data_IF_797186656330
#
_entry.id   IF_797186656330
#
_cell.length_a   1.000
_cell.length_b   1.000
_cell.length_c   1.000
_cell.angle_alpha   90.00
_cell.angle_beta   90.00
_cell.angle_gamma   90.00
#
_symmetry.space_group_name_H-M   'P 1'
#
loop_
_entity.id
_entity.type
_entity.pdbx_description
1 polymer ?
#
# COMPACT_ATOMS: atom_id res chain seq x y z
N UNK A 1 -6.34 -46.59 5.19
CA UNK A 1 -7.58 -45.59 5.22
C UNK A 1 -7.78 -45.28 6.31
N UNK A 2 -6.99 -43.69 6.56
CA UNK A 2 -7.12 -43.09 7.98
C UNK A 2 -7.73 -41.67 7.74
N UNK A 3 -8.50 -40.56 7.75
CA UNK A 3 -9.61 -39.72 7.36
C UNK A 3 -8.38 -38.69 7.78
N UNK A 4 -8.40 -37.82 6.48
CA UNK A 4 -8.17 -36.00 6.28
C UNK A 4 -9.59 -35.72 6.46
N UNK A 5 -10.33 -35.68 7.87
CA UNK A 5 -11.09 -34.46 7.87
C UNK A 5 -10.95 -33.70 8.46
N UNK A 6 -10.17 -32.52 7.58
CA UNK A 6 -9.84 -31.39 7.30
C UNK A 6 -11.33 -30.58 8.03
N UNK A 7 -11.82 -30.49 9.08
CA UNK A 7 -13.08 -29.31 9.40
C UNK A 7 -12.45 -27.97 8.40
N UNK A 8 -13.56 -28.15 7.27
CA UNK A 8 -13.87 -26.90 6.70
C UNK A 8 -13.09 -25.24 6.98
N UNK A 9 -11.90 -24.81 6.66
CA UNK A 9 -11.52 -23.80 7.04
C UNK A 9 -11.76 -22.84 7.83
N UNK A 10 -12.29 -22.23 8.52
CA UNK A 10 -13.40 -20.84 8.62
C UNK A 10 -12.39 -20.09 8.36
N UNK A 11 -12.85 -18.94 7.26
CA UNK A 11 -12.20 -18.10 7.26
C UNK A 11 -12.27 -17.15 8.24
N UNK A 12 -11.06 -16.44 8.79
CA UNK A 12 -11.04 -15.64 9.67
C UNK A 12 -12.16 -14.42 9.58
N UNK A 13 -12.71 -13.82 10.27
CA UNK A 13 -13.84 -12.59 10.66
C UNK A 13 -12.89 -11.65 10.88
N UNK A 14 -12.82 -10.26 10.03
CA UNK A 14 -11.65 -9.10 10.55
C UNK A 14 -12.20 -8.36 11.68
N UNK A 15 -10.92 -8.17 12.34
CA UNK A 15 -11.20 -7.44 13.87
C UNK A 15 -10.20 -6.61 13.72
N UNK A 16 -9.83 -5.76 14.94
CA UNK A 16 -9.04 -5.04 15.22
C UNK A 16 -8.29 -5.47 16.28
N UNK A 17 -6.76 -4.68 16.18
CA UNK A 17 -5.43 -5.31 16.91
C UNK A 17 -5.27 -6.89 16.49
N UNK A 18 -4.56 -7.62 16.81
CA UNK A 18 -3.32 -8.50 16.51
C UNK A 18 -4.08 -9.85 17.47
N UNK A 19 -4.15 -11.19 16.90
CA UNK A 19 -4.76 -12.41 16.97
C UNK A 19 -3.47 -13.30 17.17
N UNK A 20 -4.13 -14.12 18.54
CA UNK A 20 -3.18 -15.64 18.26
C UNK A 20 -3.29 -16.65 17.22
N UNK A 21 -4.53 -16.75 16.89
CA UNK A 21 -5.34 -17.74 15.80
C UNK A 21 -6.11 -17.37 15.41
N UNK A 22 -6.55 -18.18 14.42
CA UNK A 22 -7.15 -17.88 12.71
C UNK A 22 -8.65 -17.69 14.07
N UNK A 23 -8.94 -18.62 14.76
CA UNK A 23 -10.26 -19.29 15.33
C UNK A 23 -10.81 -17.43 16.43
N UNK A 24 -10.01 -16.88 16.86
CA UNK A 24 -10.18 -15.17 17.14
C UNK A 24 -10.28 -14.50 16.54
N UNK A 25 -10.28 -14.20 15.30
CA UNK A 25 -10.59 -13.77 14.27
C UNK A 25 -9.05 -13.05 13.79
N UNK A 26 -8.97 -12.01 13.06
CA UNK A 26 -7.56 -11.71 12.15
C UNK A 26 -7.69 -9.95 11.89
N UNK A 27 -6.68 -10.04 12.21
CA UNK A 27 -6.31 -8.61 11.46
C UNK A 27 -6.32 -8.37 9.52
N UNK A 28 -6.45 -7.89 9.06
CA UNK A 28 -5.86 -7.58 7.36
C UNK A 28 -4.88 -8.40 7.06
N UNK A 29 -3.59 -8.15 7.59
CA UNK A 29 -2.15 -8.73 7.28
C UNK A 29 -2.34 -10.54 7.66
N UNK A 30 -3.11 -10.57 9.10
CA UNK A 30 -2.99 -11.72 9.58
C UNK A 30 -3.80 -12.99 8.57
N UNK A 31 -5.44 -12.44 7.87
CA UNK A 31 -5.89 -12.71 7.35
C UNK A 31 -4.90 -13.10 5.78
N UNK A 32 -4.02 -12.26 4.84
CA UNK A 32 -3.28 -12.29 4.26
C UNK A 32 -2.26 -12.79 3.92
N UNK A 33 -1.23 -13.50 5.45
CA UNK A 33 -0.65 -14.40 5.90
C UNK A 33 -1.17 -15.84 5.55
N UNK A 34 -2.57 -16.10 5.78
CA UNK A 34 -3.00 -17.37 6.15
C UNK A 34 -3.50 -17.42 4.61
N UNK A 35 -4.10 -16.62 3.60
CA UNK A 35 -4.42 -16.91 2.14
C UNK A 35 -2.82 -16.98 1.23
N UNK A 36 -1.67 -16.64 1.60
CA UNK A 36 -0.99 -16.91 1.10
C UNK A 36 0.27 -17.76 1.56
N UNK A 37 -0.51 -18.94 2.43
CA UNK A 37 0.21 -20.05 2.72
C UNK A 37 1.23 -20.01 3.75
N UNK A 38 1.39 -18.46 4.47
CA UNK A 38 2.34 -18.27 5.53
C UNK A 38 1.57 -18.57 6.54
N UNK A 39 3.58 -18.66 7.77
CA UNK A 39 2.71 -18.75 9.08
C UNK A 39 2.27 -17.84 9.52
N UNK A 40 0.92 -17.63 9.98
CA UNK A 40 -0.05 -16.87 10.52
C UNK A 40 0.84 -15.90 11.15
N UNK A 41 0.93 -14.46 10.68
CA UNK A 41 1.58 -13.33 11.38
C UNK A 41 0.60 -11.57 11.10
N UNK A 42 0.81 -10.66 11.79
CA UNK A 42 0.19 -9.79 11.79
C UNK A 42 1.52 -8.50 10.50
N UNK A 43 2.63 -9.42 10.48
CA UNK A 43 4.14 -9.06 9.49
C UNK A 43 4.31 -9.76 8.38
N UNK A 44 3.71 -10.20 7.30
CA UNK A 44 3.73 -11.10 6.35
C UNK A 44 4.81 -10.82 5.55
N UNK A 45 5.64 -11.89 4.65
CA UNK A 45 6.37 -11.49 4.22
C UNK A 45 5.79 -11.37 2.43
N UNK A 46 4.51 -11.96 2.08
CA UNK A 46 4.00 -11.77 1.53
C UNK A 46 3.38 -10.64 0.42
N UNK A 47 3.51 -9.65 1.81
CA UNK A 47 3.31 -7.73 1.38
C UNK A 47 4.44 -7.41 1.87
N UNK A 48 4.69 -6.33 0.87
CA UNK A 48 6.06 -5.08 1.55
C UNK A 48 5.55 -4.77 2.68
N UNK A 49 6.39 -3.96 3.76
CA UNK A 49 6.31 -3.74 4.49
C UNK A 49 5.43 -2.44 5.33
N UNK A 50 5.90 -1.61 4.68
CA UNK A 50 4.82 -0.07 4.61
C UNK A 50 3.56 -0.35 3.98
N UNK A 51 3.11 -0.99 3.33
CA UNK A 51 1.99 -1.55 3.23
C UNK A 51 0.82 -2.48 3.87
N UNK A 52 1.91 -3.05 4.40
CA UNK A 52 1.29 -4.08 5.43
C UNK A 52 0.92 -3.12 6.70
N UNK A 53 1.82 -2.46 6.94
CA UNK A 53 1.94 -1.48 7.88
C UNK A 53 0.31 -0.09 7.87
N UNK A 54 0.49 0.32 6.53
CA UNK A 54 -0.93 0.62 6.19
C UNK A 54 -2.26 0.50 6.40
N UNK A 55 -2.14 -0.95 5.79
CA UNK A 55 -3.43 -2.15 5.96
C UNK A 55 -4.03 -2.49 7.04
N UNK A 56 -2.79 -2.82 8.28
CA UNK A 56 -3.43 -2.63 9.73
C UNK A 56 -3.63 -1.34 10.34
N UNK A 57 -3.29 -0.04 10.03
CA UNK A 57 -3.82 0.89 10.37
C UNK A 57 -5.08 1.23 9.91
N UNK A 58 -5.50 0.80 8.92
CA UNK A 58 -6.65 1.29 8.18
C UNK A 58 -7.45 0.26 8.61
N UNK A 59 -7.35 -0.62 9.08
CA UNK A 59 -8.36 -1.69 9.44
C UNK A 59 -8.14 -1.39 11.15
N UNK A 60 -7.54 -0.98 11.65
CA UNK A 60 -7.52 -0.46 13.40
C UNK A 60 -8.78 0.63 13.35
N UNK A 61 -8.30 1.14 12.47
CA UNK A 61 -9.62 2.69 12.66
C UNK A 61 -10.91 2.77 11.83
N UNK A 62 -11.26 1.93 10.87
CA UNK A 62 -12.02 1.96 10.26
C UNK A 62 -13.06 1.11 11.67
N UNK A 63 -15.09 1.55 11.26
CA UNK A 63 -15.56 1.25 12.04
C UNK A 63 -15.98 -0.22 12.02
N UNK A 64 -15.99 -0.93 13.00
CA UNK A 64 -17.25 -2.48 13.43
C UNK A 64 -18.17 -2.45 12.13
N UNK A 65 -18.46 -1.91 11.75
CA UNK A 65 -19.77 -2.19 10.80
C UNK A 65 -18.84 -1.89 9.40
N UNK A 66 -18.09 -1.52 9.00
CA UNK A 66 -16.96 -0.83 7.78
C UNK A 66 -16.28 -1.93 7.34
N UNK A 67 -15.78 -2.68 8.64
CA UNK A 67 -14.51 -3.55 8.41
C UNK A 67 -14.36 -4.84 7.86
N UNK A 68 -15.64 -5.45 7.68
CA UNK A 68 -15.90 -7.17 6.82
C UNK A 68 -15.57 -6.39 5.03
N UNK A 69 -15.90 -4.62 4.49
CA UNK A 69 -15.67 -4.78 3.23
C UNK A 69 -13.91 -4.60 3.04
N UNK A 70 -13.29 -4.36 3.94
CA UNK A 70 -11.74 -5.06 3.72
C UNK A 70 -11.35 -5.84 3.84
N UNK A 71 -12.06 -7.05 3.59
CA UNK A 71 -12.21 -8.30 3.27
C UNK A 71 -11.70 -8.54 1.75
N UNK A 72 -12.44 -7.75 0.57
CA UNK A 72 -12.53 -7.88 -0.41
C UNK A 72 -10.97 -7.37 -1.03
N UNK A 73 -10.28 -6.90 -0.24
CA UNK A 73 -8.96 -6.31 -0.54
C UNK A 73 -7.91 -7.13 -0.21
N UNK A 74 -7.90 -8.41 0.68
CA UNK A 74 -7.37 -8.65 0.75
C UNK A 74 -6.20 -9.52 0.15
N UNK A 75 -7.01 -10.27 -1.08
CA UNK A 75 -6.35 -10.86 -2.07
C UNK A 75 -5.25 -10.08 -2.54
N UNK A 76 -5.31 -8.55 -2.58
CA UNK A 76 -4.84 -7.71 -3.69
C UNK A 76 -3.45 -7.93 -3.17
N UNK A 77 -3.08 -7.47 -1.67
CA UNK A 77 -1.79 -7.04 -1.24
C UNK A 77 -0.84 -8.32 -1.76
N UNK A 78 -1.09 -9.88 -1.72
CA UNK A 78 -0.83 -11.10 -2.10
C UNK A 78 0.39 -10.66 -2.76
N UNK A 79 1.86 -11.14 -2.87
CA UNK A 79 2.94 -10.78 -4.17
C UNK A 79 3.13 -9.49 -4.21
N UNK A 80 2.93 -8.32 -3.02
CA UNK A 80 3.35 -7.16 -3.42
C UNK A 80 4.31 -6.97 -2.25
N UNK A 81 5.44 -7.50 -2.72
CA UNK A 81 6.63 -7.86 -1.69
C UNK A 81 7.80 -7.28 -1.83
N UNK A 82 8.16 -6.63 -3.62
CA UNK A 82 9.26 -6.23 -3.86
C UNK A 82 10.13 -5.30 -2.62
N UNK A 83 11.42 -5.43 -2.85
CA UNK A 83 12.51 -4.37 -1.64
C UNK A 83 12.83 -3.26 -2.83
N UNK A 84 12.40 -2.75 -3.81
CA UNK A 84 12.22 -1.33 -4.05
C UNK A 84 11.93 -0.56 -3.43
N UNK A 85 12.95 0.87 -3.30
CA UNK A 85 12.93 1.73 -2.34
C UNK A 85 11.70 2.96 -3.27
N UNK A 86 11.35 2.69 -4.83
CA UNK A 86 10.27 3.56 -5.10
C UNK A 86 8.74 3.49 -4.14
N UNK A 87 8.65 1.86 -3.65
CA UNK A 87 7.36 1.80 -3.21
C UNK A 87 7.29 2.74 -2.09
N UNK A 88 7.79 2.47 -1.13
CA UNK A 88 8.16 3.46 -0.11
C UNK A 88 7.80 4.95 -0.70
N UNK A 89 8.62 5.13 -1.42
CA UNK A 89 7.96 6.71 -1.59
C UNK A 89 6.40 6.86 -2.58
N UNK A 90 6.01 6.04 -2.77
CA UNK A 90 4.53 5.83 -3.87
C UNK A 90 4.11 5.75 -2.58
N UNK A 91 4.01 4.66 -1.90
CA UNK A 91 2.87 4.55 -0.86
C UNK A 91 2.91 6.05 0.03
N UNK A 92 3.64 6.58 0.64
CA UNK A 92 4.05 7.98 1.16
C UNK A 92 3.11 8.99 0.26
N UNK A 93 3.19 9.20 -0.91
CA UNK A 93 3.09 10.16 -1.19
C UNK A 93 1.87 10.07 -1.63
N UNK A 94 0.90 8.55 -2.00
CA UNK A 94 -0.33 8.52 -2.17
C UNK A 94 -1.06 8.88 -0.64
N UNK A 95 -0.64 8.34 0.33
CA UNK A 95 -0.89 8.22 1.97
C UNK A 95 -0.60 9.85 2.14
N UNK A 96 -0.11 11.04 1.88
CA UNK A 96 0.02 12.16 2.29
C UNK A 96 -1.10 12.67 0.88
N UNK A 97 -0.81 12.27 -0.33
CA UNK A 97 -1.72 13.25 -0.77
C UNK A 97 -3.40 13.07 -0.66
N UNK A 98 -3.59 12.13 -0.53
CA UNK A 98 -5.42 11.70 0.05
C UNK A 98 -5.54 12.65 1.21
N UNK A 99 -4.81 12.17 1.97
CA UNK A 99 -5.27 12.95 3.86
C UNK A 99 -4.82 14.42 3.86
N UNK A 100 -3.85 14.77 2.64
CA UNK A 100 -3.20 16.23 2.80
C UNK A 100 -5.17 17.55 3.16
N UNK A 101 -6.24 17.30 1.92
CA UNK A 101 -7.10 17.80 1.73
C UNK A 101 -7.75 18.18 3.05
N UNK A 102 -8.14 16.99 3.38
CA UNK A 102 -9.18 16.88 4.80
C UNK A 102 -8.57 16.71 6.29
N UNK A 103 -7.22 16.62 6.55
CA UNK A 103 -6.79 16.48 7.87
C UNK A 103 -6.61 18.01 8.14
N UNK A 104 -6.75 18.25 9.82
CA UNK A 104 -6.48 19.65 10.67
C UNK A 104 -5.49 20.09 10.38
N UNK A 105 -5.63 21.67 10.08
CA UNK A 105 -4.48 22.18 9.41
C UNK A 105 -2.69 22.05 10.07
N UNK A 106 -2.53 21.84 11.59
CA UNK A 106 -1.36 21.64 12.34
C UNK A 106 -1.01 20.04 11.65
N UNK A 107 -1.70 18.67 11.19
CA UNK A 107 -1.49 18.18 10.60
C UNK A 107 -1.00 18.04 9.30
N UNK A 108 -1.08 19.24 8.39
CA UNK A 108 -1.14 19.66 7.11
C UNK A 108 0.33 19.99 6.61
N UNK A 109 1.06 20.59 7.71
CA UNK A 109 2.43 20.74 7.80
C UNK A 109 2.94 19.44 7.54
N UNK A 110 2.96 18.44 8.70
CA UNK A 110 4.02 17.11 7.88
C UNK A 110 3.35 16.80 7.36
N UNK A 111 1.69 16.27 6.49
CA UNK A 111 1.71 15.72 5.59
C UNK A 111 2.34 16.17 4.53
N UNK A 112 2.49 17.69 4.05
CA UNK A 112 2.62 18.68 3.47
C UNK A 112 4.29 18.31 2.75
N UNK A 113 5.30 18.11 4.30
CA UNK A 113 6.79 17.46 4.18
C UNK A 113 6.59 16.46 3.71
N UNK A 114 5.85 15.19 4.36
CA UNK A 114 5.98 13.98 3.79
C UNK A 114 5.68 13.79 2.27
N UNK A 115 4.73 14.54 1.76
CA UNK A 115 4.34 14.36 0.46
C UNK A 115 5.36 15.10 -0.61
N UNK A 116 6.22 16.47 -0.01
CA UNK A 116 7.68 16.95 -0.92
C UNK A 116 8.42 15.96 -0.68
N UNK A 117 8.75 15.32 0.43
CA UNK A 117 10.15 14.19 0.57
C UNK A 117 9.50 12.88 -0.33
N UNK A 118 8.07 12.44 -0.59
CA UNK A 118 8.34 11.68 -1.13
C UNK A 118 8.28 11.75 -2.55
N UNK A 119 7.99 13.26 -3.30
CA UNK A 119 8.04 13.04 -4.43
C UNK A 119 10.14 13.96 -4.93
N UNK A 120 10.40 14.10 -3.86
CA UNK A 120 12.16 14.33 -3.94
C UNK A 120 12.90 12.88 -4.29
N UNK A 121 12.42 12.05 -3.16
CA UNK A 121 12.82 10.66 -3.00
C UNK A 121 12.89 9.84 -4.30
N UNK A 122 11.53 10.06 -5.39
CA UNK A 122 10.59 9.81 -6.64
C UNK A 122 11.97 10.22 -7.48
N UNK A 123 11.72 11.32 -7.65
CA UNK A 123 12.44 12.61 -8.57
C UNK A 123 14.28 12.00 -8.31
N UNK A 124 14.75 11.65 -7.49
CA UNK A 124 16.10 11.48 -7.31
C UNK A 124 16.20 9.59 -8.14
N UNK A 125 15.30 8.60 -7.43
CA UNK A 125 15.23 7.39 -8.11
C UNK A 125 15.43 6.82 -9.52
N UNK A 126 14.13 8.06 -9.80
CA UNK A 126 14.05 8.43 -11.91
C UNK A 126 15.21 9.34 -12.32
N UNK A 127 16.12 9.89 -11.28
CA UNK A 127 16.83 10.63 -12.48
C UNK A 127 16.14 11.83 -12.70
N UNK A 128 14.93 12.46 -12.68
CA UNK A 128 14.24 13.23 -12.58
C UNK A 128 14.98 14.91 -11.57
N UNK A 129 14.05 15.99 -12.30
CA UNK A 129 15.04 17.12 -11.80
C UNK A 129 14.01 17.12 -10.01
N UNK A 130 14.95 18.11 -8.83
CA UNK A 130 14.65 17.66 -7.37
C UNK A 130 13.19 18.35 -6.95
N UNK A 131 12.72 18.92 -8.19
CA UNK A 131 12.00 20.28 -7.80
C UNK A 131 10.25 19.59 -8.53
N UNK A 132 10.66 18.39 -9.23
CA UNK A 132 9.30 17.67 -10.23
C UNK A 132 8.28 17.09 -8.88
N UNK A 133 7.66 17.85 -9.38
CA UNK A 133 6.17 17.02 -8.49
C UNK A 133 5.16 16.23 -9.42
N UNK A 134 4.28 15.23 -9.20
CA UNK A 134 3.31 14.91 -9.76
C UNK A 134 2.34 15.89 -10.08
N UNK A 135 1.20 15.61 -10.83
CA UNK A 135 0.14 16.41 -10.74
C UNK A 135 -1.06 16.33 -9.69
N UNK A 136 -0.60 14.83 -8.66
CA UNK A 136 -1.29 14.70 -7.93
C UNK A 136 -0.82 15.30 -6.73
N UNK A 137 0.07 15.07 -6.24
CA UNK A 137 1.19 15.84 -5.49
C UNK A 137 0.43 17.31 -5.19
N UNK A 138 0.68 18.36 -6.67
CA UNK A 138 0.61 19.60 -6.72
C UNK A 138 -1.13 19.46 -6.58
N UNK A 139 -2.39 19.26 -7.12
CA UNK A 139 -3.29 19.13 -6.22
C UNK A 139 -3.41 18.70 -5.17
N UNK A 140 -2.76 18.32 -4.05
CA UNK A 140 -3.31 18.21 -3.14
C UNK A 140 -2.19 19.15 -2.08
N UNK A 141 -1.65 19.47 -2.22
CA UNK A 141 -0.76 20.60 -1.88
C UNK A 141 -1.44 22.39 -1.83
N UNK A 142 -2.23 22.04 -3.40
CA UNK A 142 -3.01 23.77 -3.44
C UNK A 142 -4.19 23.55 -2.77
N UNK A 143 -4.36 22.27 -1.82
CA UNK A 143 -5.67 22.95 -0.38
C UNK A 143 -4.80 23.30 0.61
N UNK A 144 -3.47 23.23 1.26
CA UNK A 144 -2.98 23.84 2.11
C UNK A 144 -1.72 24.59 1.71
N UNK A 145 -2.43 26.21 1.01
CA UNK A 145 -0.80 26.40 0.72
C UNK A 145 -0.15 27.06 2.18
N UNK A 146 -0.54 27.39 2.77
CA UNK A 146 0.58 27.70 4.22
C UNK A 146 1.16 26.69 4.49
N UNK A 147 0.63 25.49 4.76
CA UNK A 147 1.17 24.41 5.27
C UNK A 147 2.25 24.15 4.05
N UNK A 148 2.14 24.38 3.08
CA UNK A 148 2.99 23.92 1.56
C UNK A 148 4.39 24.70 1.36
N UNK A 149 3.87 26.20 1.54
CA UNK A 149 4.82 27.12 1.90
C UNK A 149 5.90 27.11 3.06
N UNK A 150 5.25 26.67 4.47
CA UNK A 150 6.05 26.54 5.36
C UNK A 150 6.91 24.77 4.75
N UNK A 151 6.25 23.96 4.42
CA UNK A 151 6.67 22.96 4.51
C UNK A 151 8.33 22.82 3.31
N UNK A 152 7.93 23.77 2.37
CA UNK A 152 9.15 23.83 1.26
C UNK A 152 10.33 24.81 2.34
N UNK A 153 10.08 25.74 2.72
CA UNK A 153 11.28 26.42 3.96
C UNK A 153 11.80 25.59 5.10
N UNK A 154 11.21 24.79 5.05
CA UNK A 154 11.48 23.65 6.32
C UNK A 154 12.45 23.03 5.34
N UNK A 155 12.14 22.28 3.98
CA UNK A 155 13.17 21.14 3.45
C UNK A 155 13.84 21.74 2.62
N UNK A 156 14.57 23.27 3.20
CA UNK A 156 15.74 23.59 2.34
C UNK A 156 16.73 22.99 3.48
N UNK A 157 17.78 22.36 2.77
CA UNK A 157 18.85 22.01 3.30
C UNK A 157 18.81 20.29 3.84
N UNK A 158 17.51 19.74 4.20
CA UNK A 158 17.25 18.43 4.56
C UNK A 158 17.67 17.67 3.24
N UNK A 159 18.57 16.59 3.05
CA UNK A 159 18.60 15.82 2.28
C UNK A 159 18.14 14.29 2.72
N UNK A 160 17.00 14.26 2.28
CA UNK A 160 16.25 12.97 2.44
C UNK A 160 17.12 11.73 1.55
N UNK A 161 17.41 11.00 2.35
CA UNK A 161 18.34 9.96 1.46
C UNK A 161 17.27 8.85 1.61
N UNK A 162 16.98 8.18 0.29
CA UNK A 162 16.19 6.95 0.25
C UNK A 162 15.82 5.65 1.60
N UNK A 163 17.19 5.48 2.46
CA UNK A 163 17.36 4.86 3.28
C UNK A 163 16.96 5.45 4.95
N UNK A 164 16.92 6.49 4.92
CA UNK A 164 16.80 7.41 6.07
C UNK A 164 14.68 7.81 5.83
N UNK A 165 14.03 8.12 4.67
CA UNK A 165 12.97 8.03 4.07
C UNK A 165 11.76 6.51 4.49
N UNK A 166 12.80 5.35 3.93
CA UNK A 166 12.14 3.95 4.58
C UNK A 166 12.06 3.74 6.14
N UNK A 167 13.29 4.38 6.66
CA UNK A 167 13.00 3.89 8.39
C UNK A 167 12.20 4.70 8.93
N UNK A 168 12.09 6.55 8.42
CA UNK A 168 11.53 7.35 9.21
C UNK A 168 10.47 7.60 8.99
N UNK A 169 10.46 8.41 7.78
CA UNK A 169 9.81 9.39 7.16
C UNK A 169 7.74 8.33 6.43
N UNK A 170 8.57 7.44 5.55
CA UNK A 170 7.52 6.89 5.11
C UNK A 170 6.69 6.14 5.96
N UNK A 171 6.90 5.33 7.15
CA UNK A 171 6.30 5.14 8.66
C UNK A 171 5.86 5.79 8.86
N UNK A 172 6.37 7.48 8.94
CA UNK A 172 5.55 8.67 9.57
C UNK A 172 4.35 9.34 8.96
N UNK A 173 4.35 9.00 7.91
CA UNK A 173 3.72 9.94 6.72
C UNK A 173 2.51 8.58 6.28
N UNK A 174 2.61 7.34 6.53
CA UNK A 174 1.48 6.51 6.76
C UNK A 174 0.19 6.69 7.74
N UNK A 175 1.39 6.74 9.10
CA UNK A 175 0.35 7.19 10.29
C UNK A 175 -0.24 8.36 10.59
N UNK A 176 0.79 9.63 9.95
CA UNK A 176 0.02 10.77 10.43
C UNK A 176 -1.46 11.10 8.82
N UNK A 177 -1.28 10.58 8.09
CA UNK A 177 -2.15 10.41 6.76
C UNK A 177 -3.90 9.53 7.17
N UNK A 178 -3.34 7.94 8.06
CA UNK A 178 -4.53 7.14 8.12
C UNK A 178 -4.92 7.69 9.25
N UNK A 179 -4.13 8.81 10.23
CA UNK A 179 -4.98 9.08 11.70
C UNK A 179 -5.91 10.29 11.04
N UNK A 180 -5.02 10.93 10.53
CA UNK A 180 -5.61 12.40 9.59
C UNK A 180 -6.84 12.39 9.16
N UNK A 181 -6.78 10.99 8.03
CA UNK A 181 -8.21 11.10 7.36
C UNK A 181 -9.08 10.25 8.60
N UNK A 182 -9.13 9.32 9.45
CA UNK A 182 -9.63 8.60 10.46
C UNK A 182 -10.08 9.85 11.67
N UNK A 183 -9.83 11.26 11.96
CA UNK A 183 -10.24 12.21 12.70
C UNK A 183 -10.62 13.38 11.98
N UNK A 184 -10.58 13.28 10.63
CA UNK A 184 -11.23 14.71 10.17
C UNK A 184 -12.64 14.84 10.47
N UNK A 185 -12.61 15.91 10.20
CA UNK A 185 -14.28 16.26 10.41
C UNK A 185 -15.04 16.37 8.77
N UNK A 186 -14.66 15.20 8.19
CA UNK A 186 -15.52 14.57 7.04
C UNK A 186 -16.51 13.64 6.87
N UNK A 187 -17.44 13.48 5.84
CA UNK A 187 -18.05 12.81 5.88
C UNK A 187 -17.40 11.43 5.52
N UNK A 188 -17.93 10.09 5.33
CA UNK A 188 -17.27 8.89 4.83
C UNK A 188 -15.92 8.08 4.96
N UNK A 189 -15.39 8.69 6.18
CA UNK A 189 -13.80 8.41 6.49
C UNK A 189 -13.51 7.33 6.41
N UNK A 190 -14.68 6.25 6.55
CA UNK A 190 -14.55 5.21 6.73
C UNK A 190 -14.23 4.74 4.97
N UNK A 191 -14.94 5.02 4.09
CA UNK A 191 -14.86 5.35 2.72
C UNK A 191 -13.27 5.64 1.88
N UNK A 192 -13.33 6.89 2.68
CA UNK A 192 -12.24 7.16 2.17
C UNK A 192 -10.52 6.36 2.62
N UNK A 193 -10.78 5.93 3.78
CA UNK A 193 -9.39 5.16 4.50
C UNK A 193 -9.58 3.33 3.67
N UNK A 194 -11.07 2.90 3.25
CA UNK A 194 -10.54 1.95 1.94
C UNK A 194 -10.44 2.58 0.78
N UNK A 195 -10.95 3.19 0.30
CA UNK A 195 -9.92 3.88 -0.74
C UNK A 195 -8.50 4.39 -1.09
N UNK A 196 -7.65 4.94 -0.29
CA UNK A 196 -7.07 5.04 0.69
C UNK A 196 -5.84 3.28 -0.09
N UNK A 197 -6.42 2.60 0.87
CA UNK A 197 -5.82 1.19 0.89
C UNK A 197 -5.74 0.59 -0.66
N UNK A 198 -6.88 0.62 -1.15
CA UNK A 198 -7.55 0.31 -2.51
C UNK A 198 -6.42 0.89 -3.65
N UNK A 199 -6.54 2.00 -3.53
CA UNK A 199 -5.76 2.50 -4.89
C UNK A 199 -3.80 2.21 -4.23
N UNK A 200 -3.05 2.43 -2.85
CA UNK A 200 -2.25 2.34 -2.93
C UNK A 200 -1.54 0.81 -3.17
N UNK A 201 -2.76 -0.17 -2.89
CA UNK A 201 -2.21 -1.55 -3.23
C UNK A 201 -2.45 -1.54 -4.52
N UNK A 202 -2.96 -0.60 -5.96
CA UNK A 202 -3.45 -0.78 -6.93
C UNK A 202 -1.54 0.48 -7.34
N UNK A 203 -1.26 1.23 -6.86
CA UNK A 203 -0.21 2.24 -7.08
C UNK A 203 1.22 0.99 -7.40
N UNK A 204 1.09 0.21 -6.15
CA UNK A 204 2.19 -1.00 -6.00
C UNK A 204 2.15 -1.87 -6.74
N UNK A 205 0.81 -2.55 -7.10
CA UNK A 205 0.56 -3.82 -8.23
C UNK A 205 1.48 -3.12 -9.78
N UNK A 206 0.52 -2.12 -9.82
CA UNK A 206 1.33 -1.16 -11.61
C UNK A 206 3.12 -1.03 -11.40
N UNK A 207 3.74 -0.85 -10.07
CA UNK A 207 5.14 -0.30 -10.27
C UNK A 207 5.42 -1.86 -10.22
N UNK A 208 5.53 -2.71 -9.80
CA UNK A 208 5.90 -3.98 -9.52
C UNK A 208 5.78 -4.93 -11.12
N UNK A 209 4.98 -4.90 -11.88
CA UNK A 209 4.84 -5.26 -13.24
C UNK A 209 5.11 -4.58 -13.97
N UNK A 210 5.86 -3.18 -14.27
CA UNK A 210 6.53 -2.31 -14.73
C UNK A 210 8.14 -2.57 -14.62
N UNK A 211 8.26 -3.51 -13.77
CA UNK A 211 9.76 -3.64 -13.32
C UNK A 211 9.86 -5.32 -13.71
N UNK A 212 8.63 -5.67 -13.61
CA UNK A 212 9.20 -7.62 -14.21
C UNK A 212 7.81 -7.84 -14.74
N UNK A 213 7.57 -7.56 -16.04
CA UNK A 213 6.52 -7.97 -17.11
C UNK A 213 6.43 -9.14 -17.25
N UNK A 214 5.30 -9.58 -16.54
CA UNK A 214 4.80 -11.28 -16.49
C UNK A 214 5.27 -11.94 -17.88
N UNK A 215 6.59 -12.08 -18.20
CA UNK A 215 6.54 -13.22 -18.90
C UNK A 215 6.28 -14.60 -19.02
N UNK A 216 5.33 -15.14 -19.49
CA UNK A 216 5.21 -16.72 -19.26
C UNK A 216 6.28 -17.34 -19.70
N UNK A 217 6.52 -17.99 -18.21
CA UNK A 217 8.36 -19.10 -18.72
C UNK A 217 7.66 -19.87 -20.15
N UNK A 218 8.50 -20.07 -20.97
CA UNK A 218 8.20 -20.38 -22.43
C UNK A 218 8.29 -21.68 -22.47
N UNK A 219 9.00 -22.30 -21.53
CA UNK A 219 9.02 -24.41 -21.14
C UNK A 219 7.09 -24.65 -20.61
N UNK A 220 7.03 -23.88 -19.63
CA UNK A 220 5.63 -23.73 -19.19
C UNK A 220 4.58 -23.86 -20.07
N UNK A 221 4.94 -22.43 -20.93
CA UNK A 221 3.91 -22.37 -21.81
C UNK A 221 3.72 -23.30 -22.92
N UNK A 222 4.86 -24.17 -23.02
CA UNK A 222 4.81 -25.10 -24.32
C UNK A 222 4.24 -26.21 -23.52
N UNK A 223 4.62 -26.73 -22.12
CA UNK A 223 4.20 -27.55 -21.81
C UNK A 223 2.77 -27.59 -21.48
N UNK A 224 2.03 -26.61 -20.97
CA UNK A 224 0.65 -26.26 -21.02
C UNK A 224 -0.31 -26.32 -22.37
N UNK A 225 0.42 -25.42 -23.55
CA UNK A 225 0.31 -26.14 -24.41
C UNK A 225 -0.02 -27.09 -24.92
N UNK A 226 1.27 -28.45 -24.91
CA UNK A 226 1.06 -29.75 -24.53
C UNK A 226 -0.12 -30.57 -24.23
N UNK A 227 -0.52 -30.25 -23.54
CA UNK A 227 -1.48 -30.70 -22.39
C UNK A 227 -2.33 -30.22 -22.91
N UNK A 228 -3.03 -29.55 -23.61
CA UNK A 228 -4.79 -28.76 -23.55
C UNK A 228 -4.71 -28.62 -25.29
N UNK A 229 -3.59 -29.19 -25.99
CA UNK A 229 -3.80 -29.73 -27.47
C UNK A 229 -3.89 -28.42 -28.39
N UNK A 230 -3.45 -27.19 -27.53
CA UNK A 230 -3.42 -25.97 -28.33
C UNK A 230 -2.09 -25.77 -29.14
N UNK A 231 -1.66 -25.47 -30.19
CA UNK A 231 -0.50 -25.00 -30.95
C UNK A 231 0.50 -23.85 -30.51
N UNK A 232 1.14 -23.77 -30.16
CA UNK A 232 2.01 -22.84 -29.80
C UNK A 232 2.43 -21.69 -31.26
N UNK A 233 1.48 -20.84 -31.52
CA UNK A 233 1.35 -20.51 -32.93
C UNK A 233 1.11 -18.53 -32.69
N UNK A 234 2.34 -18.21 -32.41
CA UNK A 234 2.58 -17.06 -33.04
C UNK A 234 1.81 -16.08 -32.19
N UNK A 235 2.36 -15.29 -31.24
CA UNK A 235 1.88 -13.86 -31.28
C UNK A 235 3.12 -13.04 -31.84
N UNK A 236 2.82 -12.79 -33.28
CA UNK A 236 3.63 -12.01 -34.11
C UNK A 236 3.46 -10.24 -32.99
N UNK A 237 3.74 -10.03 -32.47
CA UNK A 237 3.87 -8.44 -32.21
C UNK A 237 3.91 -7.76 -34.01
N UNK A 238 2.99 -7.01 -33.82
CA UNK A 238 2.70 -5.96 -34.86
C UNK A 238 2.51 -4.55 -34.06
#
# INVERSE_FOLDING_TARGET
MSGLTESPAVLPVLSRGKHRRPRKGACFMEFASFLAGERWSDHPDCTHPLLASMARQVNDVVADSYRPRLAELVPAVIGVNGDDPHLDAIIARRAAATALPVAAAWRQRVLSVALLSAERVLAELDGRPADSISDMSQRALAHAPDATKWARSFSVGAATTPRGFRRHAGPTAVRCSVEGIAQACAPDTDRMLHDLLARTIEDCRQWSQLRTPATPDAGRWEDACKLTGVSAGGVTVS
#
